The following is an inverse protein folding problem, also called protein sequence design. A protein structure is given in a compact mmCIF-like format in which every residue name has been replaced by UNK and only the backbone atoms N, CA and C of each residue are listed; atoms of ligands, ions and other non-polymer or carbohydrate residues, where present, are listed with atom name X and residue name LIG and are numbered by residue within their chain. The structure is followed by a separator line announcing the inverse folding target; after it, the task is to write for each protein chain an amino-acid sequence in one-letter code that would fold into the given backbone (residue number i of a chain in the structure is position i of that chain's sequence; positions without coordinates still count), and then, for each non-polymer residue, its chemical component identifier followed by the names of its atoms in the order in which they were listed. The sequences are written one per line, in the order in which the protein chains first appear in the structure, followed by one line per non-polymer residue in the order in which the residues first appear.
data_IF_601593470271
#
_entry.id   IF_601593470271
#
_cell.length_a   1.000
_cell.length_b   1.000
_cell.length_c   1.000
_cell.angle_alpha   90.00
_cell.angle_beta   90.00
_cell.angle_gamma   90.00
#
_symmetry.space_group_name_H-M   'P 1'
#
loop_
_entity.id
_entity.type
_entity.pdbx_description
1 polymer ?
#
# COMPACT_ATOMS: atom_id res chain seq x y z
N UNK A 1 -19.40 -3.28 -29.08
CA UNK A 1 -19.55 -2.50 -28.07
C UNK A 1 -19.02 -1.97 -26.63
N UNK A 2 -18.53 -0.72 -26.70
CA UNK A 2 -17.51 -0.31 -26.16
C UNK A 2 -17.68 0.40 -24.56
N UNK A 3 -17.67 -0.05 -23.78
CA UNK A 3 -17.65 0.61 -22.15
C UNK A 3 -16.60 1.50 -21.67
N UNK A 4 -17.06 2.36 -21.95
CA UNK A 4 -16.58 3.73 -21.27
C UNK A 4 -17.46 4.65 -20.24
N UNK A 5 -17.32 4.28 -19.01
CA UNK A 5 -17.81 5.38 -18.34
C UNK A 5 -17.29 5.96 -17.09
N UNK A 6 -16.21 5.52 -17.02
CA UNK A 6 -15.45 5.79 -15.41
C UNK A 6 -14.23 6.72 -15.54
N UNK A 7 -13.87 6.69 -16.82
CA UNK A 7 -12.61 7.71 -17.19
C UNK A 7 -12.67 9.12 -16.90
N UNK A 8 -13.70 9.48 -17.29
CA UNK A 8 -13.69 10.91 -17.80
C UNK A 8 -13.91 11.94 -16.45
N UNK A 9 -14.66 11.36 -15.75
CA UNK A 9 -15.29 12.30 -14.16
C UNK A 9 -14.07 12.09 -13.56
N UNK A 10 -13.40 11.40 -13.63
CA UNK A 10 -12.55 11.63 -12.35
C UNK A 10 -11.31 12.75 -12.76
N UNK A 11 -10.69 12.50 -14.36
CA UNK A 11 -9.75 13.27 -14.37
C UNK A 11 -10.29 14.85 -14.12
N UNK A 12 -11.23 15.24 -14.27
CA UNK A 12 -11.88 16.44 -14.38
C UNK A 12 -12.68 17.44 -13.02
N UNK A 13 -12.35 16.26 -11.55
CA UNK A 13 -12.46 16.63 -10.40
C UNK A 13 -11.56 17.14 -9.91
N UNK A 14 -10.14 16.02 -10.08
CA UNK A 14 -8.71 16.20 -9.62
C UNK A 14 -7.68 17.59 -9.98
N UNK A 15 -7.86 17.85 -11.02
CA UNK A 15 -7.40 18.81 -12.16
C UNK A 15 -7.46 19.88 -11.01
N UNK A 16 -8.42 20.54 -10.85
CA UNK A 16 -8.00 22.19 -9.85
C UNK A 16 -7.48 22.13 -8.87
N UNK A 17 -8.10 20.93 -7.58
CA UNK A 17 -7.51 21.30 -6.15
C UNK A 17 -6.23 20.70 -6.45
N UNK A 18 -5.30 19.86 -7.08
CA UNK A 18 -4.01 19.38 -6.66
C UNK A 18 -2.78 19.81 -7.46
N UNK A 19 -2.55 21.29 -8.22
CA UNK A 19 -2.04 21.88 -9.00
C UNK A 19 -0.70 22.15 -7.98
N UNK A 20 -0.60 21.86 -6.98
CA UNK A 20 0.84 22.47 -5.54
C UNK A 20 1.22 21.21 -4.87
N UNK A 21 0.59 19.89 -5.44
CA UNK A 21 0.79 19.39 -3.61
C UNK A 21 1.19 18.08 -4.87
N UNK A 22 1.99 17.41 -3.77
CA UNK A 22 2.93 15.79 -4.25
C UNK A 22 2.43 14.84 -3.75
N UNK A 23 2.02 14.15 -4.64
CA UNK A 23 1.22 12.95 -3.72
C UNK A 23 2.15 11.81 -4.15
N UNK A 24 2.34 11.30 -2.58
CA UNK A 24 3.07 9.85 -2.87
C UNK A 24 2.40 8.81 -2.75
N UNK A 25 2.60 7.97 -3.06
CA UNK A 25 2.14 6.31 -3.26
C UNK A 25 3.06 5.43 -2.64
N UNK A 26 2.85 4.38 -1.45
CA UNK A 26 3.92 3.56 -1.39
C UNK A 26 3.25 1.93 -1.76
N UNK A 27 4.59 1.25 -2.85
CA UNK A 27 3.98 -0.17 -2.71
C UNK A 27 4.79 -0.91 -1.94
N UNK A 28 4.03 -1.74 -0.97
CA UNK A 28 4.74 -2.98 -0.29
C UNK A 28 4.30 -3.95 -0.45
N UNK A 29 5.16 -4.83 -0.10
CA UNK A 29 4.68 -6.45 -0.06
C UNK A 29 5.87 -7.51 -0.42
N UNK A 30 5.21 -8.82 0.30
CA UNK A 30 6.98 -9.94 -0.15
C UNK A 30 6.72 -9.99 -1.88
N UNK A 31 8.20 -10.64 -1.93
CA UNK A 31 8.72 -11.32 -3.18
C UNK A 31 7.90 -11.75 -4.14
N UNK A 32 7.68 -11.02 -5.49
CA UNK A 32 6.83 -11.88 -6.46
C UNK A 32 5.30 -11.40 -6.37
N UNK A 33 5.12 -10.48 -5.12
CA UNK A 33 3.70 -10.06 -5.32
C UNK A 33 3.34 -8.93 -6.59
N UNK A 34 4.29 -8.76 -6.90
CA UNK A 34 3.77 -8.19 -8.86
C UNK A 34 4.09 -6.56 -8.47
N UNK A 35 4.73 -6.16 -7.44
CA UNK A 35 4.89 -4.40 -7.03
C UNK A 35 5.87 -3.62 -8.04
N UNK A 36 6.87 -3.92 -8.87
CA UNK A 36 6.75 -3.01 -9.69
C UNK A 36 6.26 -3.41 -10.92
N UNK A 37 5.53 -4.32 -11.20
CA UNK A 37 4.90 -4.07 -12.62
C UNK A 37 3.56 -3.39 -11.96
N UNK A 38 3.23 -3.60 -11.25
CA UNK A 38 1.44 -2.73 -10.60
C UNK A 38 2.57 -1.38 -10.52
N UNK A 39 3.75 -0.75 -10.03
CA UNK A 39 4.03 0.40 -10.03
C UNK A 39 4.06 1.59 -11.40
N UNK A 40 4.27 0.79 -12.10
CA UNK A 40 4.60 1.19 -13.64
C UNK A 40 3.60 0.89 -14.34
N UNK A 41 2.29 0.29 -14.18
CA UNK A 41 0.62 0.32 -14.09
C UNK A 41 0.18 1.52 -14.22
N UNK A 42 0.38 1.76 -12.89
CA UNK A 42 -0.28 3.06 -12.17
C UNK A 42 0.67 4.39 -12.73
N UNK A 43 2.00 4.37 -12.94
CA UNK A 43 2.31 5.49 -13.50
C UNK A 43 2.01 6.01 -14.51
N UNK A 44 1.77 4.83 -15.67
CA UNK A 44 0.93 5.11 -16.98
C UNK A 44 -0.28 5.20 -17.12
N UNK A 45 -1.03 4.82 -16.50
CA UNK A 45 -2.15 5.63 -15.83
C UNK A 45 -2.63 6.77 -15.62
N UNK A 46 -1.89 6.91 -14.78
CA UNK A 46 -2.02 8.52 -14.10
C UNK A 46 -0.95 9.62 -15.58
N UNK A 47 0.24 9.05 -16.48
CA UNK A 47 0.12 9.87 -17.67
C UNK A 47 -0.45 9.71 -18.88
N UNK A 48 -1.68 8.86 -19.27
CA UNK A 48 -2.36 8.58 -19.75
C UNK A 48 -3.38 9.79 -19.35
N UNK A 49 -3.81 10.11 -18.40
CA UNK A 49 -4.85 11.27 -17.60
C UNK A 49 -4.34 12.34 -18.04
N UNK A 50 -3.00 12.79 -18.35
CA UNK A 50 -2.69 14.03 -18.08
C UNK A 50 -2.05 14.12 -17.03
N UNK A 51 -1.58 13.71 -16.12
CA UNK A 51 -1.15 13.81 -14.94
C UNK A 51 0.21 14.02 -14.45
N UNK A 52 0.99 14.82 -13.89
CA UNK A 52 2.39 14.00 -13.95
C UNK A 52 2.91 13.28 -13.13
N UNK A 53 3.22 11.83 -13.82
CA UNK A 53 3.77 10.96 -12.50
C UNK A 53 5.31 10.48 -12.67
N UNK A 54 5.30 9.85 -11.78
CA UNK A 54 7.37 9.85 -11.66
C UNK A 54 7.43 8.32 -10.76
N UNK A 55 7.82 7.04 -11.82
CA UNK A 55 7.70 6.01 -11.06
C UNK A 55 9.32 5.65 -10.29
N UNK A 56 9.26 5.48 -8.80
CA UNK A 56 10.51 5.04 -8.19
C UNK A 56 10.78 3.86 -8.42
N UNK A 57 11.72 3.79 -8.59
CA UNK A 57 12.00 2.04 -8.79
C UNK A 57 12.84 1.14 -7.41
N UNK A 58 12.79 0.10 -6.90
CA UNK A 58 13.15 -0.23 -5.99
C UNK A 58 14.95 -0.74 -5.85
N UNK A 59 15.42 0.68 -5.10
CA UNK A 59 16.57 0.97 -5.24
C UNK A 59 17.83 -0.31 -4.87
N UNK A 60 17.39 -1.51 -3.82
CA UNK A 60 18.15 -2.48 -2.98
C UNK A 60 18.25 -3.23 -4.56
N UNK A 61 16.93 -3.79 -5.45
CA UNK A 61 17.30 -3.73 -6.49
C UNK A 61 18.18 -3.86 -7.53
N UNK A 62 19.00 -2.18 -7.75
CA UNK A 62 19.82 -1.52 -8.69
C UNK A 62 21.04 -1.79 -7.94
N UNK A 63 20.83 -1.88 -6.16
CA UNK A 63 21.95 -1.90 -5.59
C UNK A 63 22.80 -3.02 -5.75
N UNK A 64 21.82 -4.82 -5.88
CA UNK A 64 22.22 -6.14 -6.20
C UNK A 64 22.84 -6.39 -6.99
N UNK A 65 21.99 -5.69 -8.61
CA UNK A 65 22.85 -5.71 -9.94
C UNK A 65 23.56 -5.10 -10.21
N UNK A 66 24.42 -3.98 -9.54
CA UNK A 66 25.36 -2.96 -9.56
C UNK A 66 26.56 -4.04 -8.84
N UNK A 67 26.41 -4.62 -8.18
CA UNK A 67 27.24 -5.24 -7.09
C UNK A 67 27.63 -6.88 -6.90
N UNK A 68 26.73 -7.26 -7.61
CA UNK A 68 26.70 -9.01 -8.24
C UNK A 68 26.12 -9.60 -6.51
N UNK A 69 25.58 -9.24 -6.02
CA UNK A 69 25.57 -10.02 -4.22
C UNK A 69 24.54 -9.21 -3.15
N UNK A 70 23.91 -9.55 -2.43
CA UNK A 70 22.71 -8.69 -1.57
C UNK A 70 23.79 -7.94 -0.58
N UNK A 71 23.03 -6.80 0.16
CA UNK A 71 23.97 -6.22 0.88
C UNK A 71 23.71 -7.14 2.11
N UNK A 72 25.16 -6.28 2.82
CA UNK A 72 25.27 -6.88 4.08
C UNK A 72 24.91 -5.82 5.09
N UNK A 73 24.74 -6.39 6.47
CA UNK A 73 23.71 -5.74 7.17
C UNK A 73 24.28 -3.87 7.90
N UNK A 74 25.49 -4.04 7.79
CA UNK A 74 25.86 -2.48 7.65
C UNK A 74 25.57 -1.83 6.65
N UNK A 75 25.49 -2.10 5.59
CA UNK A 75 25.13 -1.48 4.37
C UNK A 75 23.27 -1.01 4.17
N UNK A 76 22.53 -1.77 4.63
CA UNK A 76 20.90 -1.42 4.72
C UNK A 76 21.00 0.09 5.04
N UNK A 77 21.42 -0.04 5.85
CA UNK A 77 20.99 1.64 6.35
C UNK A 77 21.28 2.68 5.25
N UNK A 78 22.54 2.96 4.86
CA UNK A 78 22.57 3.48 3.76
C UNK A 78 21.80 3.35 2.51
N UNK A 79 21.45 2.21 2.28
CA UNK A 79 20.43 1.87 0.97
C UNK A 79 19.10 2.59 1.26
N UNK A 80 18.21 2.43 2.63
CA UNK A 80 17.25 2.69 2.59
C UNK A 80 17.14 4.61 2.42
N UNK A 81 18.81 4.78 3.06
CA UNK A 81 18.81 6.33 2.73
C UNK A 81 18.52 6.83 1.37
N UNK A 82 19.45 6.72 1.05
CA UNK A 82 19.60 6.86 -0.48
C UNK A 82 18.01 6.61 -1.18
N UNK A 83 17.52 5.84 -1.03
CA UNK A 83 16.57 5.47 -1.36
C UNK A 83 15.07 6.73 -1.01
N UNK A 84 15.07 6.44 0.46
CA UNK A 84 14.36 8.10 0.82
C UNK A 84 14.51 9.04 -0.19
N UNK A 85 15.96 9.67 0.12
CA UNK A 85 16.29 10.87 -0.71
C UNK A 85 15.69 10.71 -2.22
N UNK A 86 15.53 9.68 -2.97
CA UNK A 86 15.23 9.27 -4.44
C UNK A 86 13.79 9.70 -4.71
N UNK A 87 13.30 8.77 -2.96
CA UNK A 87 11.51 9.17 -3.34
C UNK A 87 11.53 10.94 -2.77
N UNK A 88 11.98 11.09 -1.79
CA UNK A 88 11.20 12.53 -1.50
C UNK A 88 12.58 13.31 -2.11
N UNK A 89 12.98 13.53 -2.52
CA UNK A 89 13.64 14.72 -3.89
C UNK A 89 12.77 14.97 -5.03
N UNK A 90 11.80 14.40 -5.37
CA UNK A 90 10.34 14.76 -6.04
C UNK A 90 9.45 15.79 -5.68
N UNK A 91 8.98 17.05 -6.46
CA UNK A 91 8.50 18.02 -5.61
C UNK A 91 7.52 18.41 -6.43
N UNK A 92 6.90 17.75 -7.26
CA UNK A 92 5.81 17.93 -8.28
C UNK A 92 5.17 16.30 -8.99
N UNK A 93 4.21 16.66 -8.62
CA UNK A 93 2.94 15.53 -9.72
C UNK A 93 2.88 14.27 -8.23
N UNK A 94 2.67 13.27 -9.39
CA UNK A 94 2.62 11.26 -8.31
C UNK A 94 3.84 10.58 -8.40
N UNK A 95 3.92 10.94 -7.06
CA UNK A 95 5.33 9.93 -6.84
C UNK A 95 5.04 8.08 -6.40
N UNK A 96 5.19 7.39 -7.37
CA UNK A 96 4.91 5.96 -7.08
C UNK A 96 5.85 5.16 -6.91
N UNK A 97 6.08 4.82 -5.51
CA UNK A 97 7.73 4.20 -4.98
C UNK A 97 7.46 2.48 -5.43
N UNK A 98 7.92 2.21 -5.77
CA UNK A 98 8.32 0.77 -5.84
C UNK A 98 8.91 -0.24 -4.75
N UNK A 99 8.41 -0.07 -3.83
CA UNK A 99 9.06 -0.39 -1.90
C UNK A 99 9.22 1.38 -1.60
N UNK A 100 9.72 1.23 -0.51
CA UNK A 100 10.14 2.01 0.37
C UNK A 100 11.43 1.71 1.41
N UNK A 101 11.83 2.56 2.17
CA UNK A 101 13.25 2.26 3.53
C UNK A 101 12.25 1.25 4.23
N UNK A 102 10.75 1.18 4.38
CA UNK A 102 10.38 0.22 5.57
C UNK A 102 10.58 -1.20 4.79
N UNK A 103 11.01 -1.35 3.63
CA UNK A 103 11.03 -2.80 3.10
C UNK A 103 12.43 -3.42 3.45
N UNK A 104 13.71 -2.64 3.34
CA UNK A 104 14.53 -2.39 3.87
C UNK A 104 14.70 -3.05 5.15
N UNK A 105 14.05 -2.02 6.21
CA UNK A 105 13.95 -2.69 7.42
C UNK A 105 13.14 -3.88 7.42
N UNK A 106 12.25 -4.17 6.92
CA UNK A 106 11.75 -5.32 7.11
C UNK A 106 12.60 -6.68 6.67
N UNK A 107 13.31 -5.97 5.83
CA UNK A 107 14.57 -7.57 5.47
C UNK A 107 16.04 -7.44 6.24
N UNK A 108 16.09 -6.50 7.02
CA UNK A 108 17.20 -6.32 7.68
C UNK A 108 16.72 -6.84 9.16
N UNK A 109 15.47 -6.66 9.33
CA UNK A 109 14.92 -7.99 10.15
C UNK A 109 14.71 -9.32 9.87
N UNK A 110 14.29 -9.64 9.05
CA UNK A 110 14.25 -10.72 8.44
C UNK A 110 15.62 -11.44 8.64
N UNK A 111 16.23 -10.93 7.92
CA UNK A 111 17.47 -11.65 7.50
C UNK A 111 18.67 -11.29 8.63
N UNK A 112 18.72 -10.65 9.14
CA UNK A 112 19.67 -10.16 9.60
C UNK A 112 19.42 -9.89 11.82
N UNK A 113 18.33 -9.93 11.61
CA UNK A 113 17.28 -10.27 13.35
C UNK A 113 18.03 -8.37 13.77
N UNK A 114 17.97 -7.69 12.34
CA UNK A 114 18.32 -5.99 12.98
C UNK A 114 16.96 -5.20 12.91
N UNK A 115 16.86 -5.21 13.95
CA UNK A 115 15.19 -4.09 14.00
C UNK A 115 16.08 -2.96 14.05
N UNK A 116 17.20 -1.95 14.18
CA UNK A 116 17.30 -0.69 14.34
C UNK A 116 17.08 0.43 13.00
N UNK A 117 16.81 -0.08 11.92
CA UNK A 117 16.02 0.44 10.86
C UNK A 117 14.40 1.08 10.90
N UNK A 118 14.06 0.33 11.71
CA UNK A 118 12.34 0.38 11.69
C UNK A 118 12.05 1.70 12.16
N UNK A 119 12.38 2.13 13.45
CA UNK A 119 12.30 3.76 13.68
C UNK A 119 12.77 5.05 12.86
N UNK A 120 13.34 4.93 11.58
CA UNK A 120 13.24 5.69 10.45
C UNK A 120 13.15 5.32 9.45
N UNK A 121 12.34 4.28 9.12
CA UNK A 121 11.64 4.00 7.92
C UNK A 121 9.64 4.24 8.40
N UNK A 122 9.35 4.11 9.61
CA UNK A 122 8.51 4.23 10.12
C UNK A 122 7.98 5.75 10.36
N UNK A 123 8.69 6.17 10.54
CA UNK A 123 8.72 7.70 10.12
C UNK A 123 8.81 8.57 8.66
N UNK A 124 9.71 7.33 7.77
CA UNK A 124 9.38 8.29 6.75
C UNK A 124 8.40 8.04 6.36
N UNK A 125 7.82 6.08 6.51
CA UNK A 125 6.87 5.69 5.81
C UNK A 125 4.84 6.53 5.86
N UNK A 126 5.08 7.23 7.18
CA UNK A 126 4.31 7.92 7.82
C UNK A 126 3.79 9.09 6.63
N UNK A 127 5.24 9.51 6.20
CA UNK A 127 5.21 10.82 4.88
C UNK A 127 4.34 10.08 3.36
N UNK A 128 4.14 9.58 3.53
CA UNK A 128 2.98 8.92 2.52
C UNK A 128 1.32 9.42 2.22
N UNK A 129 0.84 9.59 0.99
CA UNK A 129 -0.56 9.84 1.79
C UNK A 129 -1.23 8.75 1.23
N UNK A 130 -0.87 7.48 0.33
CA UNK A 130 -1.35 6.23 0.48
C UNK A 130 -0.20 4.75 0.49
N UNK A 131 -0.45 3.78 1.49
CA UNK A 131 0.16 2.89 1.44
C UNK A 131 -0.51 1.49 0.61
N UNK A 132 -0.08 1.15 -0.53
CA UNK A 132 -0.79 -0.38 -0.66
C UNK A 132 0.47 -1.43 -0.53
N UNK A 133 -0.17 -2.36 0.60
CA UNK A 133 0.38 -3.83 0.68
C UNK A 133 -0.36 -4.59 -0.61
N UNK A 134 0.51 -5.31 -0.69
CA UNK A 134 0.41 -6.38 -2.41
C UNK A 134 -0.18 -7.68 -1.17
N UNK A 135 -1.25 -8.20 -1.67
CA UNK A 135 -1.61 -9.57 -1.49
C UNK A 135 -0.99 -10.80 -1.71
N UNK A 136 -0.76 -12.12 -1.09
CA UNK A 136 0.13 -13.26 -1.40
C UNK A 136 -0.62 -14.09 -2.40
N UNK A 137 -1.62 -13.70 -3.03
CA UNK A 137 -2.86 -14.32 -4.33
C UNK A 137 -1.87 -14.48 -5.28
N UNK A 138 -0.45 -13.84 -5.72
CA UNK A 138 0.13 -14.11 -7.10
C UNK A 138 0.94 -15.15 -6.82
N UNK A 139 0.95 -16.34 -7.72
CA UNK A 139 1.87 -17.36 -7.88
C UNK A 139 3.48 -16.86 -7.19
N UNK A 140 4.86 -17.67 -6.97
CA UNK A 140 6.07 -17.10 -6.33
C UNK A 140 6.12 -17.53 -7.86
N UNK A 141 7.37 -16.34 -8.50
CA UNK A 141 8.22 -16.88 -9.42
C UNK A 141 9.56 -16.30 -9.54
N UNK A 142 10.87 -17.09 -9.43
CA UNK A 142 11.63 -16.99 -9.62
C UNK A 142 12.76 -15.98 -9.79
N UNK A 143 13.42 -15.24 -9.44
CA UNK A 143 13.82 -14.11 -9.60
C UNK A 143 15.65 -14.32 -9.58
N UNK A 144 15.88 -14.78 -10.22
CA UNK A 144 17.94 -15.10 -10.07
C UNK A 144 18.32 -14.83 -8.11
N UNK A 145 19.04 -14.49 -8.04
CA UNK A 145 19.72 -13.60 -6.82
C UNK A 145 19.04 -12.85 -5.55
N UNK A 146 18.19 -12.67 -5.99
CA UNK A 146 17.02 -11.47 -5.48
C UNK A 146 15.98 -11.82 -4.67
N UNK A 147 15.80 -13.21 -4.90
CA UNK A 147 14.51 -14.24 -4.07
C UNK A 147 14.85 -15.25 -3.26
N UNK A 148 14.84 -14.84 -2.20
CA UNK A 148 15.31 -16.10 -1.03
C UNK A 148 13.94 -17.48 -1.09
N UNK A 149 13.08 -17.06 -1.74
CA UNK A 149 12.32 -18.21 -1.98
C UNK A 149 10.71 -18.43 -1.16
N UNK A 150 9.87 -18.65 -2.00
CA UNK A 150 8.43 -18.76 -1.59
C UNK A 150 8.15 -18.91 -0.48
N UNK A 151 8.93 -19.37 0.86
CA UNK A 151 8.95 -19.39 2.08
C UNK A 151 9.21 -18.07 3.06
N UNK A 152 9.67 -17.26 2.09
CA UNK A 152 9.89 -16.20 2.63
C UNK A 152 8.81 -15.05 2.63
N UNK A 153 7.78 -15.32 1.69
CA UNK A 153 6.67 -14.42 1.32
C UNK A 153 5.45 -13.92 2.50
N UNK A 154 4.94 -15.38 3.53
CA UNK A 154 4.27 -14.82 4.61
C UNK A 154 5.08 -14.75 5.61
N UNK A 155 6.58 -14.66 6.01
CA UNK A 155 7.15 -13.89 7.09
C UNK A 155 7.05 -12.41 6.98
N UNK A 156 7.64 -11.70 5.56
CA UNK A 156 7.78 -11.02 5.31
C UNK A 156 6.06 -10.67 5.09
N UNK A 157 5.35 -10.42 4.47
CA UNK A 157 3.87 -9.63 4.31
C UNK A 157 3.62 -9.88 6.36
N UNK A 158 3.93 -10.40 6.98
CA UNK A 158 3.52 -10.14 8.55
C UNK A 158 4.13 -9.50 9.15
N UNK A 159 5.78 -8.89 8.92
CA UNK A 159 6.26 -8.02 9.31
C UNK A 159 5.87 -6.73 8.76
N UNK A 160 5.60 -6.31 7.33
CA UNK A 160 5.45 -5.33 6.94
C UNK A 160 3.74 -5.14 8.04
N UNK A 161 3.04 -5.71 7.79
CA UNK A 161 1.47 -5.81 8.21
C UNK A 161 1.33 -5.22 9.50
N UNK A 162 2.51 -5.90 10.98
CA UNK A 162 2.65 -6.15 12.20
C UNK A 162 3.54 -4.64 12.12
N UNK A 163 4.64 -3.64 11.45
CA UNK A 163 4.97 -2.76 11.63
C UNK A 163 4.33 -1.56 11.12
N UNK A 164 3.01 -1.64 10.44
CA UNK A 164 2.29 -0.59 10.20
C UNK A 164 1.27 0.05 11.09
N UNK A 165 0.33 -1.92 11.74
CA UNK A 165 0.03 -1.70 13.07
C UNK A 165 0.23 -1.22 13.96
N UNK A 166 1.83 -1.56 14.17
CA UNK A 166 1.87 -0.73 15.40
C UNK A 166 2.29 0.30 15.97
N UNK A 167 2.10 1.11 14.65
CA UNK A 167 2.23 2.52 14.12
C UNK A 167 1.47 3.39 13.97
N UNK A 168 0.38 2.60 13.68
CA UNK A 168 -1.39 2.96 13.19
C UNK A 168 -1.02 3.23 12.37
N UNK A 169 -0.40 3.35 11.46
CA UNK A 169 -0.57 3.85 9.69
C UNK A 169 -1.43 3.06 9.03
N UNK A 170 -1.97 3.45 8.08
CA UNK A 170 -3.11 3.37 7.21
C UNK A 170 -2.52 2.53 6.28
N UNK A 171 -3.25 1.14 5.56
CA UNK A 171 -3.04 0.84 4.11
C UNK A 171 -4.10 -0.05 3.90
N UNK A 172 -3.59 -0.12 2.59
CA UNK A 172 -4.97 -0.96 1.79
C UNK A 172 -4.51 -1.90 1.32
N UNK A 173 -4.73 -3.68 1.40
CA UNK A 173 -4.24 -4.27 0.70
C UNK A 173 -4.99 -4.60 -0.62
N UNK A 174 -4.16 -4.78 -1.66
CA UNK A 174 -4.23 -5.11 -3.13
C UNK A 174 -4.19 -6.76 -3.54
N UNK A 175 -5.55 -7.45 -3.86
CA UNK A 175 -5.43 -8.58 -4.05
C UNK A 175 -5.86 -8.48 -5.79
N UNK A 176 -5.75 -9.34 -6.28
CA UNK A 176 -6.00 -9.85 -8.06
C UNK A 176 -4.96 -9.97 -8.65
N UNK A 177 -5.10 -10.66 -9.98
CA UNK A 177 -4.34 -10.74 -11.03
C UNK A 177 -4.22 -9.71 -12.43
N UNK A 178 -3.34 -9.39 -12.79
CA UNK A 178 -3.49 -8.84 -14.04
C UNK A 178 -3.74 -7.39 -14.07
N UNK A 179 -4.56 -7.13 -15.31
CA UNK A 179 -5.53 -6.19 -15.05
C UNK A 179 -6.48 -5.67 -14.03
N UNK A 180 -7.21 -6.76 -13.34
CA UNK A 180 -8.27 -6.79 -12.03
C UNK A 180 -6.83 -6.48 -10.98
N UNK A 181 -5.66 -6.54 -10.72
CA UNK A 181 -5.14 -5.79 -9.64
C UNK A 181 -5.08 -4.68 -9.94
N UNK A 182 -4.74 -4.04 -10.92
CA UNK A 182 -4.64 -2.46 -11.37
C UNK A 182 -5.40 -2.01 -10.93
N UNK A 183 -6.94 -2.33 -11.69
CA UNK A 183 -8.12 -1.78 -11.58
C UNK A 183 -8.09 -1.75 -9.49
N UNK A 184 -7.92 -3.01 -8.88
CA UNK A 184 -8.10 -2.63 -7.81
C UNK A 184 -7.09 -1.32 -7.02
N UNK A 185 -6.16 -1.35 -7.29
CA UNK A 185 -5.40 -0.20 -7.20
C UNK A 185 -5.58 1.28 -7.31
N UNK A 186 -6.15 1.15 -8.75
CA UNK A 186 -6.25 2.46 -8.94
C UNK A 186 -7.74 2.82 -8.28
N UNK A 187 -8.48 2.33 -8.03
CA UNK A 187 -10.17 2.28 -7.26
C UNK A 187 -9.70 2.56 -5.71
N UNK A 188 -8.55 1.98 -4.90
CA UNK A 188 -8.03 2.18 -3.79
C UNK A 188 -7.26 3.38 -3.68
N UNK A 189 -6.73 4.20 -4.54
CA UNK A 189 -5.63 5.31 -5.08
C UNK A 189 -6.94 6.10 -5.58
N UNK A 190 -8.02 5.64 -6.24
CA UNK A 190 -9.05 6.97 -6.00
C UNK A 190 -9.78 7.45 -4.75
N UNK A 191 -10.10 6.50 -3.97
CA UNK A 191 -10.87 6.65 -3.02
C UNK A 191 -9.64 7.05 -1.73
N UNK A 192 -8.70 6.66 -1.70
CA UNK A 192 -7.92 7.12 -0.43
C UNK A 192 -7.59 8.95 -0.92
N UNK A 193 -7.48 9.27 -2.16
CA UNK A 193 -7.45 10.51 -2.37
C UNK A 193 -8.22 11.28 -2.51
N UNK A 194 -9.68 11.23 -2.81
CA UNK A 194 -10.64 11.92 -2.72
C UNK A 194 -11.10 12.07 -0.27
N UNK A 195 -10.82 11.37 0.10
CA UNK A 195 -10.83 11.51 1.63
C UNK A 195 -9.47 12.63 1.74
N UNK A 196 -8.17 13.25 1.36
CA UNK A 196 -7.85 14.04 1.30
C UNK A 196 -8.10 15.36 0.97
N UNK A 197 -8.76 15.66 -0.16
CA UNK A 197 -9.55 16.85 -0.64
C UNK A 197 -10.62 17.46 -0.19
N UNK A 198 -11.31 16.34 0.67
CA UNK A 198 -12.25 16.45 1.52
C UNK A 198 -12.19 17.49 2.49
N UNK A 199 -12.47 18.35 2.51
CA UNK A 199 -12.41 19.34 4.33
C UNK A 199 -13.01 18.61 5.06
N UNK A 200 -12.51 18.65 5.90
CA UNK A 200 -12.94 17.48 7.16
C UNK A 200 -14.26 18.25 8.13
N UNK A 201 -14.39 19.35 7.73
CA UNK A 201 -15.57 20.16 8.21
C UNK A 201 -16.47 19.75 7.55
N UNK A 202 -16.93 19.34 6.76
CA UNK A 202 -18.66 18.26 6.09
C UNK A 202 -18.94 17.12 6.91
N UNK A 203 -17.87 16.48 8.21
CA UNK A 203 -18.54 15.82 8.47
C UNK A 203 -18.99 15.47 10.09
N UNK A 204 -18.67 16.68 10.41
CA UNK A 204 -19.34 17.31 11.87
C UNK A 204 -20.40 18.54 11.56
N UNK A 205 -20.63 18.95 10.61
CA UNK A 205 -21.59 19.89 10.72
C UNK A 205 -23.08 19.00 10.15
N UNK A 206 -23.22 17.91 9.98
CA UNK A 206 -24.56 17.21 9.79
C UNK A 206 -24.64 17.02 11.35
N UNK A 207 -25.29 18.29 11.96
CA UNK A 207 -26.13 17.94 12.99
C UNK A 207 -27.51 16.99 13.01
N UNK A 208 -27.61 15.97 14.20
CA UNK A 208 -28.61 15.18 14.53
C UNK A 208 -28.96 14.36 13.27
N UNK A 209 -28.63 13.43 12.82
CA UNK A 209 -29.37 12.07 12.34
C UNK A 209 -29.43 11.28 13.47
N UNK A 210 -29.96 10.86 14.36
CA UNK A 210 -29.63 9.71 15.02
C UNK A 210 -30.00 8.60 13.81
N UNK A 211 -29.32 7.53 13.69
CA UNK A 211 -29.44 6.56 13.39
C UNK A 211 -30.96 6.08 13.26
N UNK A 212 -31.69 5.84 12.09
CA UNK A 212 -32.54 5.57 12.35
C UNK A 212 -32.84 3.99 12.60
N UNK A 213 -34.23 3.35 13.74
CA UNK A 213 -34.20 2.18 14.21
C UNK A 213 -33.71 1.10 12.74
N UNK A 214 -34.16 1.54 11.49
CA UNK A 214 -33.76 0.16 10.25
C UNK A 214 -32.54 0.28 10.30
N UNK A 215 -31.45 0.91 10.42
CA UNK A 215 -29.58 0.70 10.33
C UNK A 215 -29.44 0.11 11.64
N UNK A 216 -30.00 0.13 12.84
CA UNK A 216 -29.69 -1.12 14.21
C UNK A 216 -30.61 -2.39 13.97
N UNK A 217 -31.38 -2.64 13.03
CA UNK A 217 -31.70 -3.09 13.17
C UNK A 217 -31.29 -4.29 11.88
N UNK A 218 -30.46 -3.86 11.12
CA UNK A 218 -29.87 -4.50 9.73
C UNK A 218 -28.31 -4.84 10.47
N UNK A 219 -27.54 -4.58 11.59
CA UNK A 219 -26.38 -4.67 12.11
C UNK A 219 -27.01 -5.81 13.07
N UNK A 220 -28.27 -6.03 13.37
CA UNK A 220 -28.32 -7.30 14.22
C UNK A 220 -28.89 -8.57 13.55
N UNK A 221 -29.43 -8.79 12.42
CA UNK A 221 -29.97 -9.84 11.62
C UNK A 221 -28.83 -10.19 10.53
N UNK A 222 -27.17 -9.21 10.49
CA UNK A 222 -26.44 -9.67 10.00
C UNK A 222 -25.82 -11.14 10.74
N UNK A 223 -26.08 -11.31 11.70
CA UNK A 223 -25.49 -12.53 12.86
C UNK A 223 -26.17 -13.96 12.67
N UNK A 224 -27.20 -14.37 11.29
CA UNK A 224 -28.01 -15.51 11.86
C UNK A 224 -27.92 -15.70 10.19
N UNK A 225 -27.08 -15.29 9.05
CA UNK A 225 -27.01 -16.24 7.97
C UNK A 225 -25.73 -16.83 7.35
N UNK A 226 -24.67 -17.27 8.24
CA UNK A 226 -23.63 -18.06 8.09
C UNK A 226 -22.82 -17.51 7.01
N UNK A 227 -22.87 -16.31 6.97
CA UNK A 227 -21.63 -15.67 6.13
C UNK A 227 -21.65 -14.74 5.84
N UNK A 228 -21.09 -13.94 7.38
CA UNK A 228 -20.75 -12.18 7.60
C UNK A 228 -19.40 -12.68 6.81
N UNK A 229 -19.28 -11.75 5.98
CA UNK A 229 -17.63 -11.22 5.59
C UNK A 229 -17.20 -10.62 6.40
N UNK A 230 -16.59 -11.00 7.49
CA UNK A 230 -15.42 -9.92 8.21
C UNK A 230 -14.73 -9.29 7.88
N UNK A 231 -14.15 -7.90 7.59
CA UNK A 231 -13.36 -6.86 7.52
C UNK A 231 -12.10 -6.34 8.26
N UNK A 232 -11.39 -7.01 8.62
CA UNK A 232 -10.58 -5.85 9.49
C UNK A 232 -10.49 -4.83 9.42
N UNK A 233 -11.09 -3.85 10.39
CA UNK A 233 -11.17 -2.28 10.70
C UNK A 233 -9.53 -1.45 10.30
N UNK A 234 -8.62 -1.84 10.39
CA UNK A 234 -7.70 -1.41 10.65
C UNK A 234 -7.00 -1.73 9.11
N UNK A 235 -7.67 -3.19 8.14
CA UNK A 235 -6.51 -3.01 7.08
C UNK A 235 -7.49 -3.20 5.89
N UNK A 236 -8.90 -3.72 6.27
CA UNK A 236 -9.50 -4.33 5.23
C UNK A 236 -9.83 -5.45 4.75
N UNK A 237 -9.01 -6.20 4.97
CA UNK A 237 -8.69 -7.48 5.03
C UNK A 237 -9.38 -8.54 5.48
N UNK A 238 -10.20 -9.50 4.73
CA UNK A 238 -11.39 -10.17 5.42
C UNK A 238 -10.49 -11.62 5.90
N UNK A 239 -9.18 -11.75 5.30
CA UNK A 239 -8.07 -13.23 5.99
C UNK A 239 -6.92 -12.82 6.73
N UNK A 240 -7.46 -11.12 7.21
CA UNK A 240 -6.50 -10.41 8.15
C UNK A 240 -5.50 -11.81 9.39
N UNK A 241 -4.99 -11.65 9.82
CA UNK A 241 -4.55 -12.14 11.04
C UNK A 241 -5.05 -12.02 12.84
N UNK A 242 -5.53 -10.43 12.46
CA UNK A 242 -6.34 -9.84 13.59
C UNK A 242 -8.02 -10.78 14.02
N UNK A 243 -8.09 -11.63 12.87
CA UNK A 243 -9.34 -12.46 12.97
C UNK A 243 -8.77 -14.05 13.50
N UNK A 244 -7.62 -14.29 13.61
CA UNK A 244 -7.36 -15.23 14.59
C UNK A 244 -7.27 -15.21 16.03
N UNK A 245 -6.52 -13.91 16.57
CA UNK A 245 -7.05 -13.64 17.92
C UNK A 245 -8.20 -13.28 18.58
N UNK A 246 -8.96 -12.63 17.71
CA UNK A 246 -10.23 -12.89 18.65
C UNK A 246 -11.29 -13.99 18.66
N UNK A 247 -10.75 -15.20 17.56
CA UNK A 247 -11.19 -16.48 17.92
C UNK A 247 -10.69 -17.42 19.14
N UNK A 248 -9.70 -16.81 19.24
CA UNK A 248 -8.73 -17.58 20.56
C UNK A 248 -9.29 -17.06 21.76
N UNK A 249 -9.93 -15.67 21.97
CA UNK A 249 -10.32 -14.98 23.13
C UNK A 249 -11.48 -15.99 23.51
N UNK A 250 -12.19 -16.44 22.69
CA UNK A 250 -13.42 -16.94 23.41
C UNK A 250 -13.34 -18.48 23.90
#
# INVERSE_FOLDING_TARGET
MVFLPYSVTLACKLGVAMRNRVIRIALLGAESTGKTSLSQHITRALLAQGQVATNVPELLREWCQRHGRTPAAHEQSQIAMQHAERIFSIEEGWVIADTTPLMTAVYSDYVFQDFSLYKQALVLQAKFDLTLVMGLDVAWVPDGLQRDGEHVREPVDHLIRQAMSKRQLPFKVIYGQGEARVNAALLAISQGIQNLTEPVDLIFSGAGLQPTQTQREESQYGLNQGKTVWRCDLCSDADCEHRLFTDLLK
#
